data_IF_727598253828
#
_entry.id   IF_727598253828
#
_cell.length_a   1.000
_cell.length_b   1.000
_cell.length_c   1.000
_cell.angle_alpha   90.00
_cell.angle_beta   90.00
_cell.angle_gamma   90.00
#
_symmetry.space_group_name_H-M   'P 1'
#
loop_
_entity.id
_entity.type
_entity.pdbx_description
1 polymer ?
#
# COMPACT_ATOMS: atom_id res chain seq x y z
N UNK A 1 -30.06 -8.62 -20.64
CA UNK A 1 -29.13 -7.83 -20.37
C UNK A 1 -28.59 -8.36 -18.89
N UNK A 2 -27.65 -9.47 -19.41
CA UNK A 2 -26.62 -9.80 -18.19
C UNK A 2 -24.88 -9.67 -18.43
N UNK A 3 -24.62 -9.41 -19.98
CA UNK A 3 -22.84 -9.02 -20.04
C UNK A 3 -22.62 -8.05 -19.56
N UNK A 4 -22.85 -7.27 -18.95
CA UNK A 4 -21.57 -6.02 -18.47
C UNK A 4 -21.37 -6.64 -17.02
N UNK A 5 -21.82 -7.37 -16.38
CA UNK A 5 -20.67 -7.81 -15.63
C UNK A 5 -19.42 -8.48 -14.82
N UNK A 6 -19.49 -9.13 -16.45
CA UNK A 6 -18.21 -9.87 -15.86
C UNK A 6 -16.83 -9.66 -16.83
N UNK A 7 -16.65 -8.12 -17.23
CA UNK A 7 -15.86 -7.48 -18.14
C UNK A 7 -14.84 -6.86 -16.88
N UNK A 8 -15.50 -6.79 -15.53
CA UNK A 8 -14.54 -6.02 -14.63
C UNK A 8 -14.04 -6.63 -13.63
N UNK A 9 -14.75 -7.68 -13.48
CA UNK A 9 -13.75 -8.79 -12.38
C UNK A 9 -12.55 -9.59 -12.88
N UNK A 10 -12.38 -9.29 -14.05
CA UNK A 10 -10.89 -9.88 -14.87
C UNK A 10 -9.94 -9.18 -14.34
N UNK A 11 -9.81 -8.22 -14.68
CA UNK A 11 -8.69 -6.73 -14.13
C UNK A 11 -8.02 -6.92 -12.67
N UNK A 12 -9.34 -7.43 -11.94
CA UNK A 12 -9.46 -7.36 -10.03
C UNK A 12 -8.06 -8.07 -10.00
N UNK A 13 -7.37 -7.53 -8.56
CA UNK A 13 -6.85 -8.49 -7.83
C UNK A 13 -7.62 -9.50 -7.51
N UNK A 14 -7.83 -10.52 -6.96
CA UNK A 14 -8.37 -12.03 -6.25
C UNK A 14 -7.45 -11.65 -4.70
N UNK A 15 -8.05 -11.31 -3.46
CA UNK A 15 -7.81 -11.20 -2.37
C UNK A 15 -8.64 -11.81 -1.68
N UNK A 16 -7.70 -12.51 -0.62
CA UNK A 16 -8.37 -13.71 0.54
C UNK A 16 -9.56 -12.92 1.19
N UNK A 17 -10.24 -14.07 1.68
CA UNK A 17 -11.35 -13.48 2.05
C UNK A 17 -11.38 -13.53 4.02
N UNK A 18 -11.17 -12.25 4.95
CA UNK A 18 -10.46 -12.13 5.88
C UNK A 18 -9.33 -11.88 6.47
N UNK A 19 -8.50 -12.12 7.48
CA UNK A 19 -7.58 -11.48 7.79
C UNK A 19 -6.44 -12.48 7.24
N UNK A 20 -5.27 -11.79 6.16
CA UNK A 20 -4.34 -12.73 5.35
C UNK A 20 -3.02 -12.39 6.62
N UNK A 21 -2.71 -13.68 6.98
CA UNK A 21 -1.58 -13.39 8.08
C UNK A 21 0.06 -13.92 6.96
N UNK A 22 1.12 -12.98 6.35
CA UNK A 22 2.43 -13.67 5.96
C UNK A 22 2.31 -14.71 6.67
N UNK A 23 3.26 -15.60 6.05
CA UNK A 23 3.78 -16.65 6.15
C UNK A 23 4.93 -16.51 7.71
N UNK A 24 5.76 -15.25 6.98
CA UNK A 24 7.05 -14.74 7.51
C UNK A 24 6.96 -13.00 7.74
N UNK A 25 7.61 -12.18 8.62
CA UNK A 25 7.75 -11.15 8.46
C UNK A 25 8.76 -10.91 7.05
N UNK A 26 8.46 -9.68 6.62
CA UNK A 26 10.18 -9.43 5.40
C UNK A 26 10.97 -9.01 6.43
N UNK A 27 12.08 -9.81 5.46
CA UNK A 27 13.40 -9.88 6.13
C UNK A 27 14.37 -8.74 6.18
N UNK A 28 13.96 -7.59 5.83
CA UNK A 28 14.54 -5.97 5.89
C UNK A 28 12.97 -5.36 7.13
N UNK A 29 11.94 -5.79 7.69
CA UNK A 29 11.34 -5.21 8.44
C UNK A 29 12.03 -5.29 10.02
N UNK A 30 12.04 -3.75 10.54
CA UNK A 30 12.76 -3.24 11.85
C UNK A 30 11.13 -2.66 12.87
N UNK A 31 11.33 -3.79 13.82
CA UNK A 31 10.20 -3.29 14.86
C UNK A 31 11.03 -2.32 15.58
N UNK A 32 10.31 -1.12 15.52
CA UNK A 32 10.50 0.67 16.28
C UNK A 32 9.74 0.59 17.58
N UNK A 33 10.05 0.16 18.92
CA UNK A 33 8.83 1.09 19.78
C UNK A 33 8.88 2.47 19.71
N UNK A 34 7.26 2.67 20.09
CA UNK A 34 7.26 4.42 20.16
C UNK A 34 7.86 4.93 21.22
N UNK A 35 7.78 6.34 21.07
CA UNK A 35 8.46 7.19 22.25
C UNK A 35 8.09 6.44 23.42
N UNK A 36 8.89 6.50 24.72
CA UNK A 36 9.03 5.82 26.20
C UNK A 36 8.41 4.59 26.15
N UNK A 37 8.55 3.51 25.49
CA UNK A 37 8.37 2.25 25.18
C UNK A 37 6.84 1.81 25.12
N UNK A 38 6.15 3.27 24.45
CA UNK A 38 4.52 3.00 24.14
C UNK A 38 4.77 2.19 22.53
N UNK A 39 3.51 1.37 22.25
CA UNK A 39 3.35 0.80 21.59
C UNK A 39 3.54 1.84 19.94
N UNK A 40 3.88 1.14 18.98
CA UNK A 40 4.02 2.22 17.71
C UNK A 40 2.62 2.23 17.33
N UNK A 41 2.44 3.89 16.58
CA UNK A 41 1.42 4.31 15.91
C UNK A 41 0.41 3.19 14.94
N UNK A 42 1.52 2.65 14.48
CA UNK A 42 0.82 0.72 13.37
C UNK A 42 0.19 -0.20 14.75
N UNK A 43 0.97 -0.54 15.44
CA UNK A 43 0.11 -0.94 16.04
C UNK A 43 -1.13 -0.89 16.50
N UNK A 44 -1.21 0.22 17.35
CA UNK A 44 -2.57 0.87 17.83
C UNK A 44 -3.66 0.85 16.57
N UNK A 45 -3.21 1.36 15.38
CA UNK A 45 -4.06 1.32 14.37
C UNK A 45 -4.25 -0.11 13.96
N UNK A 46 -3.64 -1.19 13.96
CA UNK A 46 -3.95 -2.78 13.82
C UNK A 46 -4.83 -3.01 14.72
N UNK A 47 -4.57 -3.03 16.09
CA UNK A 47 -5.69 -3.26 17.29
C UNK A 47 -6.92 -2.87 16.59
N UNK A 48 -7.14 -1.46 16.48
CA UNK A 48 -8.52 -0.97 16.16
C UNK A 48 -9.66 -1.50 15.18
N UNK A 49 -8.39 -1.97 13.83
CA UNK A 49 -8.71 -1.90 12.80
C UNK A 49 -9.22 -3.35 12.77
N UNK A 50 -8.52 -4.12 13.71
CA UNK A 50 -8.87 -5.55 13.59
C UNK A 50 -10.03 -5.55 14.90
N UNK A 51 -10.57 -5.13 15.54
CA UNK A 51 -11.98 -4.67 16.07
C UNK A 51 -12.57 -4.71 14.90
N UNK A 52 -12.70 -4.27 14.16
CA UNK A 52 -14.01 -3.59 13.25
C UNK A 52 -14.11 -1.97 12.58
N UNK A 53 -12.87 -1.30 13.13
CA UNK A 53 -13.28 0.06 12.54
C UNK A 53 -12.70 0.14 11.51
N UNK A 54 -13.44 1.14 10.92
CA UNK A 54 -13.27 1.71 9.43
C UNK A 54 -11.77 2.86 9.35
N UNK A 55 -10.86 2.33 8.63
CA UNK A 55 -9.81 3.27 8.39
C UNK A 55 -9.70 4.65 8.56
N UNK A 56 -10.89 5.52 8.09
CA UNK A 56 -11.40 6.78 8.11
C UNK A 56 -11.60 6.90 9.61
N UNK A 57 -12.42 6.33 10.76
CA UNK A 57 -13.12 6.21 11.62
C UNK A 57 -11.59 6.42 12.95
N UNK A 58 -10.71 5.50 12.51
CA UNK A 58 -9.30 5.51 12.97
C UNK A 58 -8.71 6.56 12.96
N UNK A 59 -8.44 7.22 11.52
CA UNK A 59 -7.82 8.54 10.90
C UNK A 59 -8.37 9.22 12.11
N UNK A 60 -9.75 9.37 12.37
CA UNK A 60 -10.44 10.97 12.79
C UNK A 60 -10.23 10.93 14.34
N UNK A 61 -10.24 9.69 15.14
CA UNK A 61 -10.46 9.92 16.83
C UNK A 61 -8.96 8.90 17.11
N UNK A 62 -7.41 9.97 16.64
CA UNK A 62 -6.97 9.56 17.50
C UNK A 62 -6.30 9.76 18.81
N UNK A 63 -5.71 9.24 19.97
CA UNK A 63 -5.13 9.53 21.00
C UNK A 63 -4.53 10.73 21.23
N UNK A 64 -3.75 11.27 20.50
CA UNK A 64 -3.12 12.41 20.88
C UNK A 64 -4.65 13.84 20.52
N UNK A 65 -5.72 13.28 20.00
CA UNK A 65 -6.89 14.16 19.70
C UNK A 65 -6.85 14.64 18.52
N UNK A 66 -5.57 14.61 17.61
CA UNK A 66 -5.28 15.15 16.21
C UNK A 66 -5.81 14.35 14.98
N UNK A 67 -6.82 14.28 14.63
CA UNK A 67 -6.71 13.64 12.77
C UNK A 67 -5.59 13.45 12.38
N UNK A 68 -5.67 12.35 11.57
CA UNK A 68 -4.75 12.05 10.49
C UNK A 68 -5.31 12.04 9.43
N UNK A 69 -4.18 11.38 8.33
CA UNK A 69 -4.95 11.52 7.16
C UNK A 69 -5.35 9.80 7.08
N UNK A 70 -6.35 9.71 5.84
CA UNK A 70 -6.70 7.55 6.03
C UNK A 70 -5.73 7.14 5.70
N UNK A 71 -5.02 8.02 4.58
CA UNK A 71 -3.90 7.25 4.10
C UNK A 71 -2.41 7.05 5.02
N UNK A 72 -2.55 7.77 5.77
CA UNK A 72 -1.68 7.44 7.06
C UNK A 72 -2.32 5.53 7.92
N UNK A 73 -3.01 5.68 7.94
CA UNK A 73 -3.97 4.67 8.66
C UNK A 73 -3.63 2.99 7.51
N UNK A 74 -3.48 3.29 6.02
CA UNK A 74 -3.22 1.98 5.35
C UNK A 74 -1.91 1.88 5.65
N UNK A 75 -0.95 3.24 5.56
CA UNK A 75 0.51 2.93 5.92
C UNK A 75 1.02 1.91 6.99
N UNK A 76 0.15 2.28 7.83
CA UNK A 76 0.06 1.45 9.17
C UNK A 76 -0.37 -0.09 9.05
N UNK A 77 -1.43 -0.53 7.85
CA UNK A 77 -1.75 -1.76 8.02
C UNK A 77 -0.77 -1.79 7.12
N UNK A 78 0.39 -1.68 6.09
CA UNK A 78 1.14 -2.15 5.44
C UNK A 78 1.98 -2.29 6.05
N UNK A 79 2.23 -1.65 6.85
CA UNK A 79 3.57 -1.63 8.13
C UNK A 79 3.44 -3.23 8.51
N UNK A 80 2.26 -3.26 9.04
CA UNK A 80 1.41 -4.12 10.13
C UNK A 80 1.88 -5.95 9.11
N UNK A 81 1.70 -5.68 7.92
CA UNK A 81 1.61 -6.59 7.22
C UNK A 81 3.41 -6.86 6.52
N UNK A 82 4.15 -5.84 6.53
CA UNK A 82 5.45 -6.29 6.63
C UNK A 82 6.12 -6.81 7.98
N UNK A 83 5.64 -6.31 9.00
CA UNK A 83 5.85 -6.76 10.36
C UNK A 83 5.38 -8.59 9.98
N UNK A 84 4.44 -9.41 9.72
CA UNK A 84 4.05 -10.26 9.68
C UNK A 84 2.91 -10.44 10.14
N UNK A 85 1.99 -9.26 10.46
CA UNK A 85 0.90 -9.12 11.54
C UNK A 85 -0.59 -9.35 9.93
N UNK A 86 -1.36 -10.22 11.44
CA UNK A 86 -2.69 -10.56 9.97
C UNK A 86 -3.99 -9.25 9.78
N UNK A 87 -3.94 -8.84 8.71
CA UNK A 87 -4.57 -7.70 7.98
C UNK A 87 -5.39 -8.45 7.06
N UNK A 88 -7.21 -7.62 6.87
CA UNK A 88 -7.80 -7.98 6.30
C UNK A 88 -7.70 -7.11 4.75
N UNK A 89 -7.18 -8.21 3.78
CA UNK A 89 -6.86 -7.18 2.65
C UNK A 89 -7.90 -7.08 1.72
N UNK A 90 -9.39 -6.99 1.95
CA UNK A 90 -10.55 -7.03 1.50
C UNK A 90 -11.03 -5.93 2.24
N UNK A 91 -10.67 -5.17 2.92
CA UNK A 91 -11.09 -4.42 3.81
C UNK A 91 -10.60 -3.13 3.29
N UNK A 92 -8.69 -3.61 3.61
CA UNK A 92 -8.09 -2.65 2.97
C UNK A 92 -8.49 -2.16 1.65
N UNK A 93 -8.52 -2.83 0.92
CA UNK A 93 -9.01 -2.64 -0.66
C UNK A 93 -10.41 -1.86 -0.99
N UNK A 94 -11.27 -1.60 -0.09
CA UNK A 94 -12.63 -1.11 -0.23
C UNK A 94 -12.42 0.47 0.14
N UNK A 95 -10.93 1.00 0.84
CA UNK A 95 -10.45 2.42 0.80
C UNK A 95 -9.70 2.47 0.18
N UNK A 96 -8.55 1.99 0.20
CA UNK A 96 -7.68 2.24 -1.39
C UNK A 96 -7.59 1.04 -2.26
N UNK A 97 -8.38 0.71 -3.37
CA UNK A 97 -8.02 -0.47 -4.35
C UNK A 97 -6.85 -0.85 -4.62
N UNK A 98 -6.25 -2.29 -4.68
CA UNK A 98 -5.13 -2.67 -5.07
C UNK A 98 -5.09 -2.08 -6.45
N UNK A 99 -3.62 -2.62 -7.18
CA UNK A 99 -3.66 -2.71 -8.72
C UNK A 99 -4.00 -3.24 -9.47
N UNK A 100 -4.64 -2.75 -10.52
CA UNK A 100 -5.46 -3.81 -11.30
C UNK A 100 -4.45 -4.54 -11.80
N UNK A 101 -4.94 -5.57 -12.74
CA UNK A 101 -3.34 -6.39 -13.39
C UNK A 101 -2.40 -5.78 -14.47
N UNK A 102 -3.37 -4.88 -15.48
CA UNK A 102 -2.26 -4.16 -16.17
C UNK A 102 -1.61 -2.84 -15.60
N UNK A 103 -1.71 -2.55 -14.30
CA UNK A 103 -0.56 -1.86 -13.71
C UNK A 103 0.24 -2.53 -12.53
N UNK A 104 -0.09 -3.89 -12.44
CA UNK A 104 0.77 -4.82 -11.64
C UNK A 104 1.92 -5.47 -12.86
N UNK A 105 1.59 -5.29 -13.87
CA UNK A 105 2.14 -6.16 -15.26
C UNK A 105 3.20 -4.65 -15.67
N UNK A 106 2.61 -3.47 -15.30
CA UNK A 106 3.80 -2.50 -16.16
C UNK A 106 4.82 -2.33 -14.59
N UNK A 107 4.16 -2.23 -13.64
CA UNK A 107 5.19 -2.30 -12.14
C UNK A 107 6.23 -3.50 -12.66
N UNK A 108 5.66 -4.37 -13.30
CA UNK A 108 6.72 -5.84 -13.14
C UNK A 108 7.31 -5.58 -14.30
N UNK A 109 6.98 -5.06 -15.54
CA UNK A 109 7.91 -4.64 -16.42
C UNK A 109 9.23 -3.32 -15.82
N UNK A 110 8.40 -2.58 -15.47
CA UNK A 110 9.46 -1.54 -14.81
C UNK A 110 10.53 -2.47 -13.78
N UNK A 111 10.77 -2.71 -13.18
CA UNK A 111 10.85 -3.80 -12.19
C UNK A 111 12.29 -4.33 -13.11
N UNK A 112 11.84 -5.07 -13.93
CA UNK A 112 12.89 -6.16 -14.92
C UNK A 112 13.89 -5.41 -15.47
N UNK A 113 13.60 -3.89 -16.05
CA UNK A 113 14.14 -3.48 -17.33
C UNK A 113 15.36 -2.73 -16.25
N UNK A 114 14.34 -1.86 -15.61
CA UNK A 114 15.51 -0.66 -14.19
C UNK A 114 16.49 -1.91 -13.56
N UNK A 115 15.94 -3.20 -13.37
CA UNK A 115 16.78 -3.88 -12.48
C UNK A 115 16.78 -3.59 -10.83
N UNK A 116 15.14 -3.43 -10.71
CA UNK A 116 15.11 -2.09 -9.47
C UNK A 116 14.80 -3.91 -7.94
N UNK A 117 15.42 -3.44 -6.58
CA UNK A 117 15.39 -4.90 -6.00
C UNK A 117 14.42 -3.92 -4.51
N UNK A 118 12.96 -4.32 -5.45
CA UNK A 118 11.66 -3.91 -4.48
C UNK A 118 11.61 -4.19 -3.34
N UNK A 119 12.04 -5.08 -2.77
CA UNK A 119 12.16 -5.78 -1.28
C UNK A 119 13.85 -5.62 -0.78
N UNK A 120 14.40 -5.08 -1.41
CA UNK A 120 15.94 -4.08 -0.72
C UNK A 120 15.78 -3.44 0.24
N UNK A 121 16.21 -2.72 1.36
CA UNK A 121 16.74 -2.06 2.12
C UNK A 121 16.56 -0.61 1.20
N UNK A 122 16.86 -0.69 0.77
CA UNK A 122 17.21 0.64 -0.33
C UNK A 122 16.51 1.49 -0.89
N UNK A 123 15.09 0.83 -1.25
CA UNK A 123 14.15 0.93 -2.27
C UNK A 123 13.84 2.16 -2.15
N UNK A 124 13.54 2.68 -3.54
CA UNK A 124 12.62 4.02 -3.23
C UNK A 124 11.89 4.18 -4.12
N UNK A 125 10.65 4.18 -4.33
CA UNK A 125 9.39 4.38 -4.93
C UNK A 125 9.22 5.42 -6.27
N UNK A 126 9.93 6.34 -6.08
CA UNK A 126 10.24 7.30 -7.09
C UNK A 126 11.13 6.39 -8.32
N UNK A 127 11.88 5.92 -7.60
CA UNK A 127 12.99 4.98 -8.99
C UNK A 127 11.81 3.87 -9.86
N UNK A 128 11.07 3.31 -9.40
CA UNK A 128 10.16 2.68 -9.81
C UNK A 128 8.94 3.07 -10.34
N UNK A 129 8.49 4.45 -9.92
CA UNK A 129 7.64 5.35 -10.59
C UNK A 129 8.31 6.19 -11.72
N UNK A 130 9.37 6.20 -11.87
CA UNK A 130 10.29 6.94 -13.02
C UNK A 130 10.07 5.46 -13.79
N UNK A 131 9.99 4.32 -13.80
CA UNK A 131 9.97 3.35 -14.95
C UNK A 131 8.80 2.79 -15.50
N UNK A 132 7.93 4.03 -14.64
CA UNK A 132 6.21 3.45 -14.99
C UNK A 132 5.41 4.41 -15.73
N UNK A 133 6.16 5.94 -15.76
CA UNK A 133 6.00 6.83 -15.54
C UNK A 133 6.74 7.79 -16.49
N UNK A 134 7.97 7.66 -16.70
CA UNK A 134 9.04 8.32 -17.52
C UNK A 134 9.44 9.35 -16.40
N UNK A 135 9.93 10.30 -17.43
CA UNK A 135 10.71 11.02 -16.63
C UNK A 135 9.96 12.62 -15.88
N UNK A 136 8.59 12.68 -16.52
CA UNK A 136 7.70 13.81 -15.84
C UNK A 136 7.94 13.69 -14.44
N UNK A 137 7.76 12.58 -13.58
CA UNK A 137 8.15 12.14 -12.58
C UNK A 137 9.38 13.27 -11.51
N UNK A 138 10.75 13.76 -12.40
CA UNK A 138 11.47 14.65 -12.05
C UNK A 138 11.03 15.95 -12.38
N UNK A 139 10.35 16.13 -12.79
CA UNK A 139 9.65 17.62 -13.10
C UNK A 139 9.42 18.41 -11.82
N UNK A 140 9.95 19.47 -11.98
CA UNK A 140 9.69 20.21 -10.20
C UNK A 140 8.35 19.81 -9.91
N UNK A 141 7.84 20.41 -8.47
CA UNK A 141 6.66 20.33 -7.81
C UNK A 141 5.72 21.28 -8.25
N UNK A 142 6.42 22.89 -8.64
CA UNK A 142 5.68 23.61 -9.01
C UNK A 142 5.51 23.65 -10.38
N UNK A 143 5.88 22.98 -11.01
CA UNK A 143 5.46 22.77 -12.61
C UNK A 143 4.51 21.29 -13.35
N UNK A 144 4.37 20.82 -11.71
CA UNK A 144 3.23 19.25 -12.34
C UNK A 144 1.90 20.23 -12.21
N UNK A 145 1.19 19.64 -13.12
CA UNK A 145 0.00 20.05 -12.89
C UNK A 145 -1.05 19.55 -11.91
N UNK A 146 -2.21 19.35 -11.76
CA UNK A 146 -3.02 18.60 -10.99
C UNK A 146 -3.08 17.43 -11.07
N UNK A 147 -3.58 16.82 -12.77
CA UNK A 147 -3.31 15.84 -12.99
C UNK A 147 -1.86 15.16 -12.95
N UNK A 148 -1.26 15.49 -13.12
CA UNK A 148 0.01 14.52 -12.83
C UNK A 148 0.17 14.55 -11.59
N UNK A 149 -0.14 14.90 -10.82
CA UNK A 149 -0.18 14.89 -8.96
C UNK A 149 -0.64 13.66 -8.58
N UNK A 150 -2.20 13.97 -9.51
CA UNK A 150 -3.12 12.98 -9.28
C UNK A 150 -2.48 11.29 -9.59
N UNK A 151 -2.13 11.64 -11.24
CA UNK A 151 -1.50 10.04 -11.80
C UNK A 151 -0.34 10.03 -10.70
N UNK A 152 0.54 10.60 -10.33
CA UNK A 152 1.40 10.23 -9.10
C UNK A 152 1.14 9.57 -8.07
N UNK A 153 -0.28 10.44 -7.39
CA UNK A 153 -0.88 9.99 -6.06
C UNK A 153 -1.34 8.74 -6.02
N UNK A 154 -1.72 7.83 -7.10
CA UNK A 154 -2.48 6.92 -7.86
C UNK A 154 -1.26 5.63 -7.69
N UNK A 155 -0.04 6.15 -8.49
CA UNK A 155 0.82 5.24 -8.47
C UNK A 155 1.60 4.99 -7.68
N UNK A 156 1.98 5.99 -6.43
CA UNK A 156 2.27 5.68 -5.34
C UNK A 156 1.83 4.31 -4.40
N UNK A 157 0.28 4.56 -4.39
CA UNK A 157 -0.53 4.06 -3.90
C UNK A 157 -0.81 1.98 -4.05
N UNK A 158 -0.65 2.08 -5.76
CA UNK A 158 0.17 1.43 -6.40
C UNK A 158 1.11 0.17 -5.73
N UNK A 159 2.65 1.12 -6.09
CA UNK A 159 3.55 0.61 -5.53
C UNK A 159 3.98 0.50 -4.37
N UNK A 160 2.83 0.73 -3.11
CA UNK A 160 2.87 0.05 -1.89
C UNK A 160 1.95 -1.28 -1.52
N UNK A 161 1.06 -1.24 -2.25
CA UNK A 161 0.06 -2.63 -2.62
C UNK A 161 1.56 -3.60 -3.12
N UNK A 162 1.45 -3.01 -4.08
CA UNK A 162 3.00 -4.22 -5.05
C UNK A 162 3.91 -4.48 -4.29
N UNK A 163 4.89 -3.53 -3.56
CA UNK A 163 5.64 -3.88 -2.96
C UNK A 163 5.50 -4.68 -1.63
N UNK A 164 4.38 -4.34 -1.23
CA UNK A 164 3.92 -4.85 0.08
C UNK A 164 3.48 -6.41 0.24
N UNK A 165 3.24 -6.79 -1.06
CA UNK A 165 2.58 -7.88 -1.23
C UNK A 165 3.39 -9.07 -1.79
N UNK A 166 4.58 -8.45 -2.39
CA UNK A 166 5.71 -8.86 -3.07
C UNK A 166 6.70 -9.64 -1.78
N UNK A 167 7.04 -8.33 -0.70
CA UNK A 167 7.78 -8.26 0.14
C UNK A 167 7.36 -9.33 0.97
N UNK A 168 6.05 -9.70 1.03
CA UNK A 168 5.50 -10.77 2.04
C UNK A 168 5.59 -12.10 1.63
N UNK A 169 5.78 -12.49 0.23
CA UNK A 169 5.42 -13.68 -0.62
C UNK A 169 3.97 -13.94 -0.85
N UNK A 170 2.72 -12.54 -0.80
CA UNK A 170 1.74 -13.20 -1.19
C UNK A 170 1.79 -13.66 -2.52
N UNK A 171 0.55 -14.95 -2.55
CA UNK A 171 0.36 -16.23 -3.55
C UNK A 171 -0.45 -15.65 -4.70
#
# INVERSE_FOLDING_TARGET
NAAAKSAGAADEMELPPGDFAPAQKWAHAVYKLGAKGKLPPWEVSVGRFQRGEHPEAIAMKQDSGKPVQTSTILTHLFEALLQGRPVSLSRMAAVAPPPRRAQWEQLDKAVAVDGIAVCGPDFKAKDLLRGVLGAKVDREPVEKTESDRAEEAVWYSNIRWYRTLRCVEFP
#
